data_IF_227618915262
#
_entry.id   IF_227618915262
#
_cell.length_a   1.000
_cell.length_b   1.000
_cell.length_c   1.000
_cell.angle_alpha   90.00
_cell.angle_beta   90.00
_cell.angle_gamma   90.00
#
_symmetry.space_group_name_H-M   'P 1'
#
loop_
_entity.id
_entity.type
_entity.pdbx_description
1 polymer ?
#
# COMPACT_ATOMS: atom_id res chain seq x y z
N UNK A 1 2.57 8.10 36.03
CA UNK A 1 3.45 7.35 34.87
C UNK A 1 4.50 6.86 35.12
N UNK A 2 4.23 5.42 34.53
CA UNK A 2 5.31 4.63 34.70
C UNK A 2 6.46 4.35 33.77
N UNK A 3 7.95 4.55 33.85
CA UNK A 3 8.69 4.63 33.26
C UNK A 3 8.82 4.01 31.88
N UNK A 4 8.41 2.80 31.92
CA UNK A 4 8.10 1.96 30.81
C UNK A 4 7.09 2.92 29.38
N UNK A 5 5.85 3.04 30.17
CA UNK A 5 5.09 3.84 29.57
C UNK A 5 5.75 5.45 28.76
N UNK A 6 6.33 5.77 29.53
CA UNK A 6 6.85 7.32 29.11
C UNK A 6 7.84 7.03 27.92
N UNK A 7 8.70 5.90 27.95
CA UNK A 7 9.74 5.34 26.90
C UNK A 7 8.33 5.31 26.02
N UNK A 8 7.61 4.08 25.71
CA UNK A 8 6.89 3.70 24.66
C UNK A 8 6.10 5.17 23.89
N UNK A 9 5.77 5.98 24.93
CA UNK A 9 5.07 7.32 24.04
C UNK A 9 6.07 8.54 23.56
N UNK A 10 7.13 8.21 23.83
CA UNK A 10 8.38 8.67 23.17
C UNK A 10 8.64 8.35 22.18
N UNK A 11 8.94 6.99 22.24
CA UNK A 11 9.29 6.15 20.97
C UNK A 11 8.02 6.08 19.63
N UNK A 12 6.69 6.02 20.37
CA UNK A 12 5.44 6.26 19.35
C UNK A 12 5.71 8.04 18.71
N UNK A 13 5.76 8.59 19.60
CA UNK A 13 6.17 9.76 18.76
C UNK A 13 7.17 10.00 17.63
N UNK A 14 8.30 9.50 18.05
CA UNK A 14 9.27 9.31 17.15
C UNK A 14 9.05 8.86 15.99
N UNK A 15 7.88 7.85 15.98
CA UNK A 15 8.01 7.22 14.99
C UNK A 15 6.65 7.92 13.87
N UNK A 16 5.58 8.25 14.58
CA UNK A 16 5.32 9.19 13.98
C UNK A 16 5.51 10.18 12.90
N UNK A 17 6.94 11.19 13.76
CA UNK A 17 7.64 12.00 13.11
C UNK A 17 8.34 11.21 11.65
N UNK A 18 9.17 10.41 12.06
CA UNK A 18 9.48 9.38 11.32
C UNK A 18 8.65 9.79 10.10
N UNK A 19 7.57 8.59 9.98
CA UNK A 19 6.44 8.22 9.38
C UNK A 19 6.05 9.96 8.48
N UNK A 20 5.98 10.88 9.18
CA UNK A 20 5.95 12.11 8.04
C UNK A 20 6.82 12.79 7.68
N UNK A 21 8.50 12.79 8.11
CA UNK A 21 9.28 12.53 6.91
C UNK A 21 9.39 11.93 5.72
N UNK A 22 9.16 10.70 5.76
CA UNK A 22 9.14 9.92 4.62
C UNK A 22 8.13 9.56 4.22
N UNK A 23 6.88 10.27 4.17
CA UNK A 23 5.81 10.47 3.51
C UNK A 23 6.15 11.95 2.64
N UNK A 24 6.53 13.10 2.93
CA UNK A 24 7.66 13.81 2.01
C UNK A 24 8.80 13.36 1.22
N UNK A 25 9.34 12.05 1.79
CA UNK A 25 10.57 11.75 1.17
C UNK A 25 9.63 10.67 -0.16
N UNK A 26 8.68 9.97 -0.34
CA UNK A 26 7.63 9.29 -0.87
C UNK A 26 6.91 10.30 -1.93
N UNK A 27 6.90 11.18 -1.51
CA UNK A 27 5.94 12.03 -2.24
C UNK A 27 6.81 12.64 -3.58
N UNK A 28 8.29 13.01 -3.02
CA UNK A 28 9.45 13.64 -3.89
C UNK A 28 9.81 12.74 -4.55
N UNK A 29 9.83 11.11 -4.27
CA UNK A 29 10.24 10.25 -5.12
C UNK A 29 9.78 9.98 -6.03
N UNK A 30 10.71 10.50 -7.05
CA UNK A 30 10.30 10.16 -8.43
C UNK A 30 9.95 8.66 -9.42
N UNK A 31 9.32 8.09 -9.21
CA UNK A 31 9.44 6.56 -9.56
C UNK A 31 9.50 6.52 -11.31
N UNK A 32 10.59 6.04 -11.72
CA UNK A 32 11.26 5.78 -13.11
C UNK A 32 10.37 4.81 -13.50
N UNK A 33 9.55 5.79 -14.55
CA UNK A 33 8.40 4.33 -15.22
C UNK A 33 8.88 5.07 -16.51
N UNK A 34 8.50 4.55 -17.62
CA UNK A 34 8.05 4.87 -19.23
C UNK A 34 6.94 4.02 -19.49
N UNK A 35 6.38 5.31 -20.21
CA UNK A 35 4.73 5.30 -21.00
C UNK A 35 5.47 4.49 -21.88
N UNK A 36 4.16 3.44 -21.87
CA UNK A 36 4.21 2.25 -22.82
C UNK A 36 2.52 1.81 -23.41
N UNK A 37 2.51 2.11 -24.83
CA UNK A 37 1.25 1.50 -25.52
C UNK A 37 1.04 0.04 -25.97
N UNK A 38 0.48 -1.05 -24.80
CA UNK A 38 0.37 -2.27 -24.62
C UNK A 38 -1.30 -2.61 -25.28
N UNK A 39 -1.66 -3.58 -25.90
CA UNK A 39 -2.75 -4.33 -25.93
C UNK A 39 -3.02 -5.21 -24.86
N UNK A 40 -4.39 -4.94 -24.64
CA UNK A 40 -5.53 -5.94 -23.79
C UNK A 40 -5.50 -7.22 -24.16
N UNK A 41 -5.21 -8.25 -23.56
CA UNK A 41 -5.39 -9.64 -24.06
C UNK A 41 -6.88 -10.37 -23.00
N UNK A 42 -6.93 -10.15 -22.02
CA UNK A 42 -7.93 -9.94 -21.09
C UNK A 42 -7.96 -9.29 -20.37
N UNK A 43 -9.41 -9.08 -19.58
CA UNK A 43 -10.06 -8.60 -18.47
C UNK A 43 -11.47 -9.03 -18.05
N UNK A 44 -10.82 -9.84 -16.30
CA UNK A 44 -11.69 -10.67 -16.01
C UNK A 44 -12.70 -9.36 -14.42
N UNK A 45 -13.25 -10.01 -13.96
CA UNK A 45 -13.52 -9.83 -12.49
C UNK A 45 -13.26 -10.93 -12.04
N UNK A 46 -12.74 -10.71 -10.87
CA UNK A 46 -12.23 -12.19 -10.38
C UNK A 46 -12.95 -11.89 -8.59
N UNK A 47 -13.29 -13.06 -8.10
CA UNK A 47 -13.89 -13.10 -6.64
C UNK A 47 -12.73 -13.76 -6.05
N UNK A 48 -11.93 -13.32 -4.88
CA UNK A 48 -10.90 -14.46 -4.36
C UNK A 48 -11.07 -14.22 -2.71
N UNK A 49 -11.21 -15.58 -2.00
CA UNK A 49 -11.52 -15.28 -0.79
C UNK A 49 -10.11 -14.65 -0.05
N UNK A 50 -10.17 -13.41 0.44
CA UNK A 50 -9.08 -13.31 1.52
C UNK A 50 -9.12 -13.13 2.32
N UNK A 51 -8.75 -13.46 3.98
CA UNK A 51 -9.02 -13.26 5.21
C UNK A 51 -10.55 -14.23 5.39
N UNK A 52 -11.07 -14.79 5.05
CA UNK A 52 -12.47 -15.70 5.02
C UNK A 52 -13.28 -14.54 4.57
N UNK A 53 -12.99 -13.54 3.92
CA UNK A 53 -13.95 -12.62 3.10
C UNK A 53 -14.06 -12.39 1.60
N UNK A 54 -15.05 -12.47 0.75
CA UNK A 54 -14.76 -12.35 -0.65
C UNK A 54 -14.26 -10.77 -0.91
N UNK A 55 -13.10 -10.94 -2.08
CA UNK A 55 -12.97 -9.26 -2.20
C UNK A 55 -12.65 -9.78 -3.62
N UNK A 56 -13.22 -8.55 -4.72
CA UNK A 56 -13.42 -8.24 -5.80
C UNK A 56 -12.02 -7.71 -6.43
N UNK A 57 -11.49 -8.67 -7.27
CA UNK A 57 -10.21 -8.19 -8.03
C UNK A 57 -10.40 -7.98 -9.43
N UNK A 58 -9.39 -7.34 -10.45
CA UNK A 58 -9.58 -6.95 -11.71
C UNK A 58 -8.24 -7.85 -12.32
N UNK A 59 -8.44 -9.18 -12.89
CA UNK A 59 -7.10 -9.99 -13.69
C UNK A 59 -7.39 -8.90 -15.04
N UNK A 60 -6.43 -7.97 -15.41
CA UNK A 60 -6.27 -7.71 -16.79
C UNK A 60 -4.91 -8.20 -16.73
N UNK A 61 -5.07 -8.33 -18.16
CA UNK A 61 -3.72 -9.09 -18.88
C UNK A 61 -3.47 -8.52 -20.12
N UNK A 62 -2.17 -8.04 -20.44
CA UNK A 62 -1.81 -7.13 -21.91
C UNK A 62 -0.45 -7.34 -22.30
N UNK A 63 -0.71 -7.56 -24.13
CA UNK A 63 0.54 -7.84 -24.08
C UNK A 63 1.15 -6.94 -24.63
N UNK A 64 2.75 -6.96 -24.37
CA UNK A 64 3.83 -6.21 -24.82
C UNK A 64 4.73 -6.86 -25.29
N UNK A 65 5.70 -6.34 -26.33
CA UNK A 65 6.57 -6.74 -27.48
C UNK A 65 6.26 -8.66 -27.43
N UNK A 66 4.84 -9.18 -27.36
CA UNK A 66 4.94 -10.46 -27.63
C UNK A 66 5.11 -11.06 -26.46
N UNK A 67 4.49 -10.41 -25.38
CA UNK A 67 4.76 -11.28 -24.08
C UNK A 67 3.40 -10.44 -23.41
N UNK A 68 2.71 -11.80 -22.33
CA UNK A 68 1.58 -11.26 -21.96
C UNK A 68 2.39 -10.89 -20.17
N UNK A 69 1.82 -9.86 -19.91
CA UNK A 69 2.02 -8.94 -18.66
C UNK A 69 0.89 -8.67 -18.03
N UNK A 70 0.80 -9.03 -16.42
CA UNK A 70 -0.10 -9.11 -15.90
C UNK A 70 -0.78 -7.51 -15.31
N UNK A 71 -1.51 -6.30 -15.62
CA UNK A 71 -1.42 -5.06 -15.76
C UNK A 71 -1.90 -4.79 -13.55
N UNK A 72 -0.78 -4.36 -13.39
CA UNK A 72 -0.99 -4.08 -11.79
C UNK A 72 -1.48 -3.00 -11.78
N UNK A 73 -2.53 -2.50 -10.32
CA UNK A 73 -2.82 -2.11 -9.87
C UNK A 73 -4.56 -1.30 -10.95
N UNK A 74 -5.00 -1.85 -12.06
CA UNK A 74 -5.65 -1.86 -12.31
C UNK A 74 -7.54 -2.07 -11.23
N UNK A 75 -8.08 -1.05 -11.19
CA UNK A 75 -9.41 -0.65 -10.17
C UNK A 75 -10.54 -0.61 -11.07
N UNK A 76 -10.42 -1.51 -12.37
CA UNK A 76 -11.92 -1.26 -12.88
C UNK A 76 -11.16 -2.57 -14.36
N UNK A 77 -12.51 -3.51 -14.89
CA UNK A 77 -11.98 -4.18 -15.93
C UNK A 77 -12.30 -3.30 -17.36
N UNK A 78 -13.91 -2.66 -16.45
CA UNK A 78 -14.42 -1.77 -17.96
C UNK A 78 -13.34 -0.86 -18.93
N UNK A 79 -12.59 -0.28 -18.91
CA UNK A 79 -11.91 0.41 -19.51
C UNK A 79 -11.45 -0.11 -20.38
N UNK A 80 -10.62 -1.58 -19.94
CA UNK A 80 -9.45 -2.81 -20.58
C UNK A 80 -10.60 -3.44 -21.57
N UNK A 81 -10.65 -3.27 -22.51
CA UNK A 81 -11.10 -3.82 -24.00
C UNK A 81 -10.58 -5.01 -24.59
N UNK A 82 -10.92 -6.38 -24.66
CA UNK A 82 -9.88 -7.58 -24.96
C UNK A 82 -9.37 -6.65 -26.81
N UNK A 83 -8.31 -6.61 -27.20
CA UNK A 83 -7.73 -6.25 -28.41
C UNK A 83 -7.84 -4.82 -28.76
N UNK A 84 -8.24 -3.85 -27.64
CA UNK A 84 -8.02 -2.28 -27.61
C UNK A 84 -6.38 -2.36 -27.36
N UNK A 85 -5.35 -1.06 -27.66
CA UNK A 85 -4.75 -0.37 -26.81
C UNK A 85 -4.84 0.17 -25.71
N UNK A 86 -4.04 0.10 -24.60
CA UNK A 86 -4.05 1.24 -23.35
C UNK A 86 -2.82 1.66 -23.48
N UNK A 87 -2.44 3.40 -22.41
CA UNK A 87 -1.85 3.31 -22.23
C UNK A 87 -0.70 2.65 -20.97
N UNK A 88 0.13 1.98 -20.90
CA UNK A 88 0.51 1.48 -19.07
C UNK A 88 1.67 1.95 -18.89
N UNK A 89 1.91 1.55 -17.34
CA UNK A 89 3.16 2.31 -17.31
C UNK A 89 4.20 1.30 -16.94
N UNK A 90 5.48 0.88 -17.58
CA UNK A 90 6.42 0.28 -17.29
C UNK A 90 7.70 0.58 -16.50
N UNK A 91 7.41 -0.19 -15.31
CA UNK A 91 8.77 0.50 -14.31
C UNK A 91 9.01 -1.25 -13.47
N UNK A 92 10.71 -1.49 -13.48
CA UNK A 92 10.92 -2.45 -13.29
C UNK A 92 10.89 -3.75 -13.45
N UNK A 93 10.52 -3.71 -15.19
CA UNK A 93 9.75 -4.86 -16.00
C UNK A 93 8.77 -5.41 -15.55
N UNK A 94 8.19 -4.55 -14.62
CA UNK A 94 6.39 -4.54 -14.32
C UNK A 94 5.56 -3.50 -15.13
N UNK A 95 4.22 -4.06 -15.88
CA UNK A 95 3.43 -3.28 -16.23
C UNK A 95 1.77 -2.49 -15.42
N UNK A 96 1.99 -1.63 -15.06
CA UNK A 96 1.19 -0.57 -13.81
C UNK A 96 -0.20 0.17 -14.87
N UNK A 97 -1.50 -0.02 -14.40
CA UNK A 97 -2.96 0.93 -15.57
C UNK A 97 -2.24 2.30 -14.57
N UNK A 98 -1.64 2.78 -14.03
CA UNK A 98 -1.40 4.48 -13.40
C UNK A 98 -0.29 4.16 -12.57
N UNK A 99 -0.20 5.41 -12.48
CA UNK A 99 1.82 6.13 -11.61
C UNK A 99 1.61 5.88 -10.55
N UNK A 100 0.64 5.67 -9.44
CA UNK A 100 0.46 5.65 -8.33
C UNK A 100 0.63 4.15 -8.04
N UNK A 101 0.29 3.17 -8.78
CA UNK A 101 1.46 1.35 -8.96
C UNK A 101 2.32 1.64 -8.54
N UNK A 102 3.25 2.29 -9.24
CA UNK A 102 4.45 2.83 -10.06
C UNK A 102 4.92 3.37 -7.89
N UNK A 103 5.00 4.07 -7.99
CA UNK A 103 4.94 4.92 -7.00
C UNK A 103 4.86 4.05 -5.25
N UNK A 104 3.55 3.47 -5.20
CA UNK A 104 3.51 2.36 -4.61
C UNK A 104 4.26 1.04 -3.85
N UNK A 105 4.88 1.03 -5.52
CA UNK A 105 5.74 -0.48 -5.35
C UNK A 105 7.28 -0.12 -5.65
N UNK A 106 7.47 1.34 -5.16
CA UNK A 106 8.99 2.15 -4.68
C UNK A 106 9.25 1.59 -3.06
N UNK A 107 10.62 1.07 -3.17
CA UNK A 107 11.55 0.52 -1.84
C UNK A 107 11.08 1.73 -0.56
N UNK A 108 11.19 2.87 -1.34
CA UNK A 108 10.30 4.07 -0.27
C UNK A 108 9.38 3.92 0.20
N UNK A 109 8.30 4.00 -0.39
CA UNK A 109 6.91 3.56 -0.15
C UNK A 109 6.77 2.28 0.46
N UNK A 110 7.54 0.94 0.15
CA UNK A 110 7.29 0.12 1.01
C UNK A 110 7.97 0.31 2.92
N UNK A 111 8.79 1.19 2.82
CA UNK A 111 9.37 1.74 4.12
C UNK A 111 8.64 2.30 4.93
N UNK A 112 7.94 3.39 3.96
CA UNK A 112 7.05 4.41 4.60
C UNK A 112 5.83 4.15 5.51
N UNK A 113 4.82 2.35 3.99
CA UNK A 113 3.53 1.71 4.74
C UNK A 113 4.12 1.12 6.13
N UNK A 114 5.44 0.03 6.06
CA UNK A 114 5.77 -0.22 7.52
C UNK A 114 6.00 0.73 8.50
N UNK A 115 6.48 1.77 8.79
CA UNK A 115 6.60 2.74 9.80
C UNK A 115 4.71 3.42 10.10
N UNK A 116 4.33 3.40 9.16
CA UNK A 116 3.09 3.63 9.18
C UNK A 116 2.20 2.82 10.05
N UNK A 117 1.84 1.16 9.35
CA UNK A 117 1.51 0.15 10.34
C UNK A 117 2.04 0.48 11.42
N UNK A 118 3.61 0.45 11.78
CA UNK A 118 4.44 0.34 12.97
C UNK A 118 3.55 1.42 13.83
N UNK A 119 3.83 2.57 13.95
CA UNK A 119 2.98 3.70 14.33
C UNK A 119 1.59 3.23 15.25
N UNK A 120 0.81 3.06 13.80
CA UNK A 120 -0.43 2.36 14.52
C UNK A 120 -0.46 1.45 15.13
N UNK A 121 -0.19 0.34 14.97
CA UNK A 121 0.16 -0.35 16.09
C UNK A 121 0.62 0.28 18.09
N UNK A 122 1.66 0.68 17.47
CA UNK A 122 2.56 1.14 18.64
C UNK A 122 1.51 2.28 19.32
N UNK A 123 1.06 2.95 18.75
CA UNK A 123 -0.37 3.71 19.41
C UNK A 123 -1.36 3.52 20.20
N UNK A 124 -1.61 1.78 19.33
CA UNK A 124 -2.83 1.39 20.35
C UNK A 124 -1.84 0.20 21.39
N UNK A 125 -1.05 -0.13 21.37
CA UNK A 125 -0.67 -0.59 22.60
C UNK A 125 0.12 0.60 23.66
N UNK A 126 0.25 1.94 22.83
CA UNK A 126 0.03 3.08 24.09
C UNK A 126 -1.18 2.89 25.02
N UNK A 127 -2.10 3.29 24.17
CA UNK A 127 -3.43 3.24 24.68
C UNK A 127 -4.19 2.66 25.48
N UNK A 128 -3.81 1.38 25.48
CA UNK A 128 -4.13 -0.07 26.39
C UNK A 128 -3.27 0.00 27.54
N UNK A 129 -1.80 0.38 27.50
CA UNK A 129 -1.13 0.54 29.09
C UNK A 129 -1.76 1.35 29.48
N UNK A 130 -2.15 2.68 29.04
CA UNK A 130 -3.05 3.36 29.82
C UNK A 130 -4.50 3.27 30.33
N UNK A 131 -5.39 2.62 29.37
CA UNK A 131 -6.74 1.81 30.23
C UNK A 131 -6.27 0.85 31.13
N UNK A 132 -5.58 0.32 31.14
CA UNK A 132 -5.59 -0.79 32.46
C UNK A 132 -4.72 -0.34 33.48
N UNK A 133 -4.16 0.67 33.66
CA UNK A 133 -4.05 1.78 35.06
C UNK A 133 -5.30 2.21 35.27
N UNK A 134 -6.69 2.12 34.98
CA UNK A 134 -8.18 2.74 35.21
C UNK A 134 -8.64 2.06 36.16
N UNK A 135 -8.33 0.32 36.07
CA UNK A 135 -9.07 -0.47 36.50
C UNK A 135 -8.87 -0.97 38.30
N UNK A 136 -7.82 -0.84 38.50
CA UNK A 136 -7.23 -0.76 40.13
C UNK A 136 -7.49 0.60 40.64
N UNK A 137 -8.09 1.57 40.29
CA UNK A 137 -8.59 2.52 41.30
C UNK A 137 -10.13 2.45 41.31
N UNK A 138 -10.49 1.70 41.26
CA UNK A 138 -12.49 1.25 41.68
C UNK A 138 -12.38 -0.11 42.16
N UNK A 139 -11.49 -0.26 42.80
CA UNK A 139 -11.29 -1.37 43.87
C UNK A 139 -11.18 -0.65 45.69
N UNK A 140 -12.08 -0.01 46.15
CA UNK A 140 -11.86 0.18 47.52
C UNK A 140 -13.42 -0.12 47.73
#
# INVERSE_FOLDING_TARGET
>A
MSKKSMILMIVTLLCIITTVVLRGVVDKADAEYTEVEVRVVSSDTVYRKILGKRQMQYDVFVSYLGQEYELKNAHSSAPYIPGRSVTAYLSKGNLYANIEGVKTSTPAAMVYFGFLFASFAMLITTLSSFGSGRKKLTAV
#
